data_IF_282008711282
#
_entry.id   IF_282008711282
#
_cell.length_a   1.000
_cell.length_b   1.000
_cell.length_c   1.000
_cell.angle_alpha   90.00
_cell.angle_beta   90.00
_cell.angle_gamma   90.00
#
_symmetry.space_group_name_H-M   'P 1'
#
loop_
_entity.id
_entity.type
_entity.pdbx_description
1 polymer ?
#
# COMPACT_ATOMS: atom_id res chain seq x y z
N UNK A 1 10.93 7.99 -6.07
CA UNK A 1 11.25 8.89 -4.84
C UNK A 1 11.28 8.12 -3.39
N UNK A 2 12.52 7.68 -2.69
CA UNK A 2 12.58 6.26 -2.06
C UNK A 2 12.89 7.23 -0.74
N UNK A 3 12.02 6.59 0.29
CA UNK A 3 11.74 7.75 1.65
C UNK A 3 12.98 8.00 2.43
N UNK A 4 13.82 9.11 2.13
CA UNK A 4 14.84 10.08 3.02
C UNK A 4 13.53 11.05 4.00
N UNK A 5 13.60 10.84 5.37
CA UNK A 5 12.62 11.77 6.02
C UNK A 5 12.81 13.11 5.77
N UNK A 6 11.55 13.21 4.69
CA UNK A 6 11.57 14.77 3.90
C UNK A 6 11.42 15.90 4.56
N UNK A 7 11.92 17.26 4.99
CA UNK A 7 11.28 18.33 5.04
C UNK A 7 9.89 18.77 5.24
N UNK A 8 9.04 18.68 5.95
CA UNK A 8 7.44 19.03 6.06
C UNK A 8 6.89 19.63 4.91
N UNK A 9 6.61 18.85 4.02
CA UNK A 9 6.46 18.53 2.73
C UNK A 9 5.07 19.59 2.58
N UNK A 10 5.08 20.95 1.40
CA UNK A 10 3.78 21.67 1.36
C UNK A 10 3.42 21.59 -0.30
N UNK A 11 2.40 21.20 -0.50
CA UNK A 11 2.09 21.06 -2.07
C UNK A 11 2.31 21.95 -2.83
N UNK A 12 2.72 22.01 -3.92
CA UNK A 12 3.47 23.32 -4.49
C UNK A 12 3.25 22.83 -6.38
N UNK A 13 2.12 23.62 -6.60
CA UNK A 13 1.25 23.42 -7.87
C UNK A 13 2.18 24.53 -9.10
N UNK A 14 2.38 23.23 -9.50
CA UNK A 14 3.37 23.86 -10.80
C UNK A 14 2.01 23.69 -12.15
N UNK A 15 2.22 24.91 -13.25
CA UNK A 15 0.88 24.95 -14.35
C UNK A 15 1.60 26.23 -14.96
N UNK A 16 1.95 26.08 -16.61
CA UNK A 16 1.38 27.73 -17.48
C UNK A 16 0.16 28.29 -16.92
N UNK A 17 -0.97 27.53 -16.45
CA UNK A 17 -2.14 28.34 -16.02
C UNK A 17 -2.32 29.06 -15.21
N UNK A 18 -3.15 30.33 -15.14
CA UNK A 18 -3.98 31.35 -14.55
C UNK A 18 -5.07 30.47 -13.89
N UNK A 19 -6.19 30.36 -13.16
CA UNK A 19 -7.86 30.14 -12.55
C UNK A 19 -7.71 31.78 -13.50
N UNK A 20 -8.89 31.18 -14.22
CA UNK A 20 -10.12 32.22 -15.12
C UNK A 20 -10.93 31.85 -15.26
N UNK A 21 -12.18 32.98 -15.74
CA UNK A 21 -13.56 32.78 -15.81
C UNK A 21 -13.90 32.91 -14.31
N UNK A 22 -14.56 31.88 -13.98
CA UNK A 22 -15.54 31.87 -12.03
C UNK A 22 -14.42 30.39 -11.53
N UNK A 23 -13.13 30.44 -12.03
CA UNK A 23 -12.27 29.33 -11.25
C UNK A 23 -11.73 29.96 -9.96
N UNK A 24 -11.26 31.75 -9.85
CA UNK A 24 -10.53 32.10 -8.52
C UNK A 24 -12.19 31.93 -7.59
N UNK A 25 -13.17 32.61 -8.04
CA UNK A 25 -13.99 32.98 -6.96
C UNK A 25 -14.61 30.92 -6.50
N UNK A 26 -14.45 30.05 -7.22
CA UNK A 26 -14.99 28.69 -7.07
C UNK A 26 -13.51 28.45 -6.03
N UNK A 27 -12.96 28.26 -6.25
CA UNK A 27 -11.46 27.98 -5.76
C UNK A 27 -11.38 29.27 -4.01
N UNK A 28 -11.64 30.34 -4.08
CA UNK A 28 -11.28 30.97 -2.89
C UNK A 28 -12.43 30.72 -1.29
N UNK A 29 -14.06 30.52 -2.42
CA UNK A 29 -15.22 30.02 -1.40
C UNK A 29 -14.96 28.60 -0.83
N UNK A 30 -14.38 27.04 -1.90
CA UNK A 30 -14.42 26.16 -1.02
C UNK A 30 -12.86 25.77 -0.31
N UNK A 31 -11.80 26.48 -0.43
CA UNK A 31 -10.69 26.92 0.31
C UNK A 31 -11.19 27.49 1.72
N UNK A 32 -12.06 28.21 1.53
CA UNK A 32 -12.31 29.00 2.87
C UNK A 32 -13.50 27.99 3.61
N UNK A 33 -14.47 27.46 2.69
CA UNK A 33 -15.05 26.51 3.52
C UNK A 33 -14.43 25.29 4.46
N UNK A 34 -13.47 24.75 3.67
CA UNK A 34 -12.65 23.87 4.18
C UNK A 34 -11.92 24.54 5.52
N UNK A 35 -11.01 25.35 5.49
CA UNK A 35 -11.00 26.40 6.43
C UNK A 35 -12.06 26.43 7.93
N UNK A 36 -13.32 26.75 8.00
CA UNK A 36 -14.49 27.04 8.47
C UNK A 36 -14.98 25.60 9.04
N UNK A 37 -14.24 25.15 8.34
CA UNK A 37 -14.85 23.50 9.27
C UNK A 37 -16.17 22.50 8.38
N UNK A 38 -16.35 23.19 7.11
CA UNK A 38 -17.64 22.48 6.31
C UNK A 38 -17.31 20.74 6.16
N UNK A 39 -18.05 20.32 6.22
CA UNK A 39 -17.96 18.88 6.23
C UNK A 39 -18.33 18.24 4.57
N UNK A 40 -19.04 19.05 4.24
CA UNK A 40 -19.82 18.73 2.69
C UNK A 40 -19.85 19.68 1.78
N UNK A 41 -18.93 19.93 1.07
CA UNK A 41 -19.27 21.27 -0.10
C UNK A 41 -18.97 20.55 -1.47
N UNK A 42 -20.08 21.08 -2.37
CA UNK A 42 -20.11 21.09 -3.75
C UNK A 42 -19.80 21.91 -4.62
N UNK A 43 -19.14 21.30 -6.09
CA UNK A 43 -18.29 22.12 -6.90
C UNK A 43 -19.33 21.55 -8.03
N UNK A 44 -20.26 22.43 -8.76
CA UNK A 44 -21.41 22.17 -9.86
C UNK A 44 -20.90 22.65 -11.29
N UNK A 45 -19.82 22.36 -11.51
CA UNK A 45 -18.62 22.50 -12.66
C UNK A 45 -19.27 21.92 -13.99
N UNK A 46 -19.87 23.01 -15.16
CA UNK A 46 -19.53 22.39 -16.26
C UNK A 46 -18.71 21.58 -16.97
N UNK A 47 -19.14 20.60 -17.69
CA UNK A 47 -18.07 19.92 -18.30
C UNK A 47 -16.89 21.32 -18.99
N UNK A 48 -15.60 20.69 -19.52
CA UNK A 48 -14.57 21.42 -19.84
C UNK A 48 -14.28 22.44 -18.72
N UNK A 49 -15.35 22.99 -17.90
CA UNK A 49 -14.45 24.22 -17.13
C UNK A 49 -13.19 24.12 -16.38
N UNK A 50 -12.65 22.74 -16.47
CA UNK A 50 -11.31 22.36 -16.08
C UNK A 50 -11.26 22.54 -14.27
N UNK A 51 -12.09 21.26 -13.88
CA UNK A 51 -12.69 20.78 -12.56
C UNK A 51 -10.86 20.56 -11.65
N UNK A 52 -10.26 19.15 -12.63
CA UNK A 52 -8.91 19.13 -12.07
C UNK A 52 -8.42 20.21 -11.25
N UNK A 53 -8.21 21.26 -12.07
CA UNK A 53 -7.24 22.32 -11.95
C UNK A 53 -7.49 23.26 -10.79
N UNK A 54 -8.95 23.56 -10.86
CA UNK A 54 -9.65 24.11 -9.91
C UNK A 54 -9.39 23.61 -8.74
N UNK A 55 -9.54 22.17 -8.68
CA UNK A 55 -9.28 21.19 -7.37
C UNK A 55 -7.69 21.31 -6.97
N UNK A 56 -7.02 21.39 -7.62
CA UNK A 56 -5.33 21.73 -7.75
C UNK A 56 -4.96 22.63 -7.06
N UNK A 57 -6.11 23.63 -7.26
CA UNK A 57 -5.39 24.91 -6.50
C UNK A 57 -6.39 24.98 -5.39
N UNK A 58 -7.86 24.32 -5.19
CA UNK A 58 -7.75 24.29 -3.84
C UNK A 58 -6.90 23.44 -2.80
N UNK A 59 -6.51 22.14 -3.32
CA UNK A 59 -5.63 21.48 -2.51
C UNK A 59 -3.93 22.25 -2.48
N UNK A 60 -3.55 23.17 -2.77
CA UNK A 60 -2.51 23.88 -2.69
C UNK A 60 -2.65 25.24 -1.98
N UNK A 61 -4.15 25.75 -1.65
CA UNK A 61 -4.50 26.11 -0.67
C UNK A 61 -4.68 25.93 0.41
N UNK A 62 -5.37 24.43 0.80
CA UNK A 62 -5.61 24.27 1.87
C UNK A 62 -4.56 23.50 2.80
N UNK A 63 -3.32 23.35 2.30
CA UNK A 63 -2.39 22.57 2.70
C UNK A 63 -2.34 21.01 3.29
N UNK A 64 -3.47 20.20 2.69
CA UNK A 64 -4.09 19.08 3.66
C UNK A 64 -3.67 17.41 2.54
N UNK A 65 -3.36 16.14 3.14
CA UNK A 65 -3.26 14.99 2.50
C UNK A 65 -4.70 14.84 1.72
N UNK A 66 -4.82 14.90 0.59
CA UNK A 66 -6.35 14.37 -0.15
C UNK A 66 -6.49 13.43 -0.57
N UNK A 67 -7.59 12.51 -0.81
CA UNK A 67 -8.14 11.15 -1.41
C UNK A 67 -8.90 11.86 -2.74
N UNK A 68 -8.74 11.47 -3.79
CA UNK A 68 -10.04 11.63 -5.09
C UNK A 68 -10.41 10.50 -5.53
N UNK A 69 -11.63 9.88 -5.13
CA UNK A 69 -12.41 9.03 -5.00
C UNK A 69 -12.80 9.00 -6.80
N UNK A 70 -12.77 8.17 -7.78
CA UNK A 70 -12.97 7.94 -9.32
C UNK A 70 -13.90 7.17 -9.39
N UNK A 71 -15.10 6.92 -10.06
CA UNK A 71 -16.13 6.07 -9.72
C UNK A 71 -15.29 4.48 -10.88
N UNK A 72 -14.72 4.97 -12.07
CA UNK A 72 -13.92 3.63 -12.79
C UNK A 72 -12.19 4.18 -12.59
N UNK A 73 -11.77 2.92 -13.09
CA UNK A 73 -9.88 3.15 -13.24
C UNK A 73 -9.90 3.72 -14.43
N UNK A 74 -10.54 4.28 -15.26
CA UNK A 74 -10.26 4.79 -16.31
C UNK A 74 -9.56 6.37 -15.82
N UNK A 75 -11.06 6.99 -15.69
CA UNK A 75 -11.16 7.90 -15.24
C UNK A 75 -10.19 8.87 -14.41
N UNK A 76 -9.77 8.02 -13.07
CA UNK A 76 -8.47 7.08 -11.69
C UNK A 76 -7.40 7.37 -12.69
N UNK A 77 -7.05 6.67 -13.50
CA UNK A 77 -5.64 7.16 -14.39
C UNK A 77 -5.37 8.46 -14.89
N UNK A 78 -6.56 8.93 -15.66
CA UNK A 78 -6.70 10.28 -15.95
C UNK A 78 -6.47 11.49 -14.70
N UNK A 79 -7.17 11.31 -14.12
CA UNK A 79 -6.88 12.42 -12.68
C UNK A 79 -5.71 12.16 -12.02
N UNK A 80 -5.02 10.80 -12.35
CA UNK A 80 -3.23 10.27 -11.41
C UNK A 80 -2.72 11.26 -12.27
N UNK A 81 -2.68 11.15 -13.85
CA UNK A 81 -1.60 11.48 -14.53
C UNK A 81 -1.97 13.13 -14.80
N UNK A 82 -2.91 14.18 -14.81
CA UNK A 82 -2.92 15.30 -14.66
C UNK A 82 -2.65 15.91 -13.05
N UNK A 83 -3.31 14.76 -11.98
CA UNK A 83 -2.71 15.43 -10.61
C UNK A 83 -1.02 15.26 -10.59
N UNK A 84 -0.49 14.31 -11.17
CA UNK A 84 1.17 14.07 -11.43
C UNK A 84 1.86 15.35 -12.06
N UNK A 85 1.21 16.14 -13.37
CA UNK A 85 1.34 16.64 -14.09
C UNK A 85 1.37 18.47 -12.97
N UNK A 86 0.24 18.15 -12.12
CA UNK A 86 0.33 19.43 -11.77
C UNK A 86 0.63 19.92 -10.07
N UNK A 87 1.29 18.38 -9.85
CA UNK A 87 2.26 18.62 -8.18
C UNK A 87 3.70 17.58 -8.45
N UNK A 88 4.71 17.84 -9.59
CA UNK A 88 5.82 16.99 -9.88
C UNK A 88 6.57 16.67 -8.76
N UNK A 89 6.59 17.57 -7.56
CA UNK A 89 7.25 17.50 -6.06
C UNK A 89 6.54 17.31 -5.40
N UNK A 90 5.84 16.68 -5.39
CA UNK A 90 4.98 16.08 -4.33
C UNK A 90 4.04 14.76 -4.62
N UNK A 91 3.96 13.93 -3.39
CA UNK A 91 3.38 12.27 -3.55
C UNK A 91 2.16 12.39 -4.44
N UNK A 92 2.30 12.12 -5.28
CA UNK A 92 0.67 12.11 -6.25
C UNK A 92 1.02 10.02 -6.28
N UNK A 93 -0.29 9.40 -5.64
CA UNK A 93 -0.39 8.22 -5.64
C UNK A 93 -1.50 7.65 -6.50
N UNK A 94 -1.59 6.78 -6.89
CA UNK A 94 -2.58 5.96 -7.38
C UNK A 94 -3.23 4.43 -6.63
N UNK A 95 -4.55 4.33 -6.18
CA UNK A 95 -4.87 3.30 -5.69
C UNK A 95 -6.21 2.80 -6.11
N UNK A 96 -5.91 1.38 -6.80
CA UNK A 96 -7.13 0.86 -7.26
C UNK A 96 -6.14 -0.50 -6.92
N UNK A 97 -8.07 -1.21 -7.19
CA UNK A 97 -7.44 -3.12 -7.31
C UNK A 97 -6.31 -3.27 -8.03
N UNK A 98 -5.54 -4.23 -7.58
CA UNK A 98 -4.70 -4.56 -7.79
C UNK A 98 -4.34 -5.71 -9.11
N UNK A 99 -5.62 -6.52 -9.33
CA UNK A 99 -6.31 -7.50 -10.21
C UNK A 99 -6.82 -6.81 -11.32
N UNK A 100 -5.90 -7.75 -12.49
CA UNK A 100 -5.95 -7.75 -13.74
C UNK A 100 -7.19 -8.38 -13.99
N UNK A 101 -7.21 -9.84 -13.46
CA UNK A 101 -8.77 -10.19 -13.48
C UNK A 101 -8.90 -11.17 -11.78
N UNK A 102 -10.70 -10.76 -11.90
CA UNK A 102 -10.75 -11.40 -10.71
C UNK A 102 -11.89 -12.36 -10.52
N UNK A 103 -12.63 -13.39 -10.47
CA UNK A 103 -13.38 -13.97 -10.08
C UNK A 103 -13.45 -13.95 -8.67
N UNK A 104 -14.48 -13.79 -7.85
CA UNK A 104 -15.09 -14.27 -6.61
C UNK A 104 -15.59 -15.80 -6.63
N UNK A 105 -14.94 -16.40 -5.32
CA UNK A 105 -15.28 -17.26 -4.97
C UNK A 105 -17.16 -17.43 -5.30
N UNK A 106 -17.49 -18.49 -5.16
CA UNK A 106 -19.34 -18.29 -5.24
C UNK A 106 -20.10 -20.04 -5.31
N UNK A 107 -21.09 -20.26 -4.56
CA UNK A 107 -22.02 -20.95 -4.69
C UNK A 107 -23.13 -20.57 -5.50
N UNK A 108 -23.61 -21.02 -6.71
CA UNK A 108 -24.76 -20.83 -6.91
C UNK A 108 -26.35 -21.58 -6.67
N UNK A 109 -26.89 -21.70 -5.65
CA UNK A 109 -27.58 -22.69 -5.37
C UNK A 109 -28.33 -23.84 -6.32
N UNK A 110 -29.28 -22.58 -7.10
CA UNK A 110 -30.34 -23.03 -8.79
C UNK A 110 -29.49 -24.19 -9.24
N UNK A 111 -27.94 -24.76 -9.51
CA UNK A 111 -27.20 -25.14 -10.27
C UNK A 111 -26.64 -26.21 -9.31
N UNK A 112 -26.46 -26.20 -7.97
CA UNK A 112 -25.54 -26.75 -7.32
C UNK A 112 -24.26 -26.60 -8.02
N UNK A 113 -23.66 -25.54 -8.18
CA UNK A 113 -22.27 -25.05 -9.04
C UNK A 113 -21.82 -24.30 -7.57
N UNK A 114 -20.15 -24.47 -7.37
CA UNK A 114 -19.14 -23.98 -6.39
C UNK A 114 -18.32 -23.37 -7.76
N UNK A 115 -18.03 -22.53 -7.44
CA UNK A 115 -17.59 -21.38 -8.63
C UNK A 115 -15.95 -21.03 -7.88
N UNK A 116 -14.56 -22.18 -7.97
CA UNK A 116 -13.83 -21.38 -7.15
C UNK A 116 -13.36 -19.65 -7.61
N UNK A 117 -12.21 -19.56 -6.72
CA UNK A 117 -11.52 -17.93 -6.83
C UNK A 117 -10.64 -18.36 -7.48
N UNK A 118 -10.67 -17.52 -9.09
CA UNK A 118 -9.35 -17.28 -9.71
C UNK A 118 -9.09 -15.93 -9.78
N UNK A 119 -7.89 -15.01 -9.61
CA UNK A 119 -7.42 -14.06 -9.61
C UNK A 119 -5.80 -13.81 -10.73
N UNK A 120 -5.59 -12.89 -11.06
CA UNK A 120 -4.42 -12.77 -12.07
C UNK A 120 -4.09 -10.92 -11.25
N UNK A 121 -2.69 -11.03 -10.62
CA UNK A 121 -2.22 -9.96 -9.64
C UNK A 121 -1.40 -9.26 -11.09
N UNK A 122 -1.96 -7.73 -10.88
CA UNK A 122 -0.73 -6.79 -11.75
C UNK A 122 0.46 -6.35 -10.71
N UNK A 123 1.36 -6.51 -10.89
CA UNK A 123 2.89 -6.26 -10.02
C UNK A 123 2.83 -4.73 -9.71
N UNK A 124 2.46 -3.61 -10.98
CA UNK A 124 2.66 -2.65 -10.78
C UNK A 124 1.67 -2.31 -10.34
N UNK A 125 0.33 -2.70 -10.23
CA UNK A 125 -0.41 -2.20 -9.41
C UNK A 125 -0.44 -2.12 -8.25
N UNK A 126 -0.04 -3.23 -7.65
CA UNK A 126 0.72 -3.85 -6.34
C UNK A 126 1.62 -2.62 -5.98
N UNK A 127 2.28 -2.34 -6.84
CA UNK A 127 3.00 -1.38 -5.86
C UNK A 127 2.93 0.17 -6.05
N UNK A 128 1.78 0.66 -6.23
CA UNK A 128 1.44 2.12 -6.62
C UNK A 128 0.53 1.84 -5.35
N UNK A 129 0.00 0.74 -5.13
CA UNK A 129 -1.07 0.74 -3.54
C UNK A 129 -0.03 0.86 -3.14
N UNK A 130 1.23 0.10 -2.48
CA UNK A 130 2.02 0.15 -1.21
C UNK A 130 2.77 1.08 -1.59
N UNK A 131 3.05 2.09 -2.41
CA UNK A 131 3.61 3.65 -2.80
C UNK A 131 2.99 4.41 -1.91
N UNK A 132 1.16 4.42 -2.27
CA UNK A 132 0.50 5.13 -1.42
C UNK A 132 0.51 5.29 -0.07
N UNK A 133 0.13 3.63 0.37
CA UNK A 133 -0.01 3.63 1.82
C UNK A 133 1.48 3.99 2.42
N UNK A 134 2.77 3.91 2.02
CA UNK A 134 4.10 4.57 2.61
C UNK A 134 3.94 5.92 2.54
N UNK A 135 3.52 6.49 1.21
CA UNK A 135 3.22 7.86 1.06
C UNK A 135 2.85 8.49 2.12
N UNK A 136 1.13 8.22 2.40
CA UNK A 136 0.66 8.71 3.26
C UNK A 136 1.30 8.72 4.62
N UNK A 137 2.04 7.80 5.10
CA UNK A 137 2.59 7.33 6.52
C UNK A 137 3.78 8.72 6.86
N UNK A 138 4.60 8.84 5.72
CA UNK A 138 5.55 9.57 5.48
C UNK A 138 5.56 10.83 5.75
N UNK A 139 4.78 11.39 4.73
CA UNK A 139 4.43 13.27 4.27
C UNK A 139 3.19 13.17 4.41
N UNK A 140 3.09 14.81 4.71
CA UNK A 140 1.71 15.40 4.25
C UNK A 140 1.36 15.79 3.10
N UNK A 141 2.02 15.81 2.37
CA UNK A 141 1.54 16.85 0.69
C UNK A 141 1.28 15.27 -0.46
N UNK A 142 0.11 14.41 0.25
CA UNK A 142 -0.17 13.40 -0.76
C UNK A 142 -1.43 13.36 -1.04
N UNK A 143 -1.61 13.41 -2.57
CA UNK A 143 -2.82 12.82 -3.39
C UNK A 143 -2.89 11.65 -3.55
N UNK A 144 -3.83 10.68 -3.22
CA UNK A 144 -4.64 9.64 -3.70
C UNK A 144 -5.17 9.72 -4.69
N UNK A 145 -5.39 9.27 -5.87
CA UNK A 145 -6.52 8.81 -6.72
C UNK A 145 -6.62 6.97 -6.51
N UNK A 146 -7.73 7.18 -6.37
CA UNK A 146 -8.22 5.92 -5.58
C UNK A 146 -9.80 5.70 -6.28
N UNK A 147 -10.28 4.44 -6.60
CA UNK A 147 -11.49 3.74 -6.50
C UNK A 147 -11.34 3.55 -5.53
N UNK A 148 -12.74 2.96 -5.59
CA UNK A 148 -14.19 2.11 -4.75
C UNK A 148 -12.49 1.22 -4.05
N UNK A 149 -11.75 0.84 -4.37
CA UNK A 149 -10.76 -0.18 -3.64
C UNK A 149 -10.45 0.65 -2.19
N UNK A 150 -10.21 1.88 -2.18
CA UNK A 150 -10.14 2.35 -0.68
C UNK A 150 -11.07 2.13 0.40
N UNK A 151 -11.92 1.52 -0.29
CA UNK A 151 -13.24 0.99 1.13
C UNK A 151 -13.04 -0.19 1.78
N UNK A 152 -12.23 -1.50 1.07
CA UNK A 152 -11.87 -2.42 1.12
C UNK A 152 -11.06 -2.86 2.05
N UNK A 153 -10.97 -3.76 3.58
CA UNK A 153 -10.21 -3.92 3.95
C UNK A 153 -8.44 -3.87 3.59
N UNK A 154 -7.49 -3.53 4.74
CA UNK A 154 -6.04 -3.59 4.56
C UNK A 154 -5.80 -4.03 6.29
N UNK A 155 -4.79 -3.94 6.35
CA UNK A 155 -3.67 -4.51 7.26
C UNK A 155 -4.21 -2.88 8.51
N UNK A 156 -4.32 -3.36 9.49
CA UNK A 156 -3.98 -2.63 10.57
C UNK A 156 -3.00 -1.06 10.27
N UNK A 157 -3.47 0.03 9.99
CA UNK A 157 -2.38 1.01 10.39
C UNK A 157 -1.31 0.67 10.80
N UNK A 158 -2.02 0.35 12.36
CA UNK A 158 -0.82 0.60 13.56
C UNK A 158 0.10 -0.97 13.23
N UNK A 159 -0.56 -1.82 13.12
CA UNK A 159 0.61 -3.35 12.84
C UNK A 159 1.65 -2.68 11.48
N UNK A 160 1.01 -2.11 10.91
CA UNK A 160 2.25 -1.24 9.24
C UNK A 160 3.23 -0.67 10.05
N UNK A 161 2.54 0.42 10.57
CA UNK A 161 3.57 1.16 11.35
C UNK A 161 4.54 0.40 11.98
N UNK A 162 3.97 -0.48 12.94
CA UNK A 162 5.19 -0.98 14.08
C UNK A 162 6.02 -1.91 13.46
N UNK A 163 5.85 -2.57 12.21
CA UNK A 163 7.06 -3.40 11.23
C UNK A 163 7.72 -2.12 10.86
N UNK A 164 7.62 -1.21 10.49
CA UNK A 164 8.61 -0.35 9.88
C UNK A 164 10.35 -0.22 10.37
N UNK A 165 11.10 -0.71 9.22
CA UNK A 165 12.00 -1.30 9.58
C UNK A 165 13.05 0.56 9.04
N UNK A 166 13.35 1.21 10.73
CA UNK A 166 14.62 2.63 10.81
C UNK A 166 16.17 2.06 10.55
N UNK A 167 16.51 2.70 9.49
CA UNK A 167 17.79 2.36 8.85
C UNK A 167 18.36 3.37 9.21
N UNK A 168 19.71 3.59 9.75
CA UNK A 168 19.90 5.13 10.29
C UNK A 168 21.88 4.78 9.75
N UNK A 169 22.61 5.65 9.00
CA UNK A 169 23.67 5.59 9.01
C UNK A 169 24.62 5.30 9.98
N UNK A 170 25.54 4.93 10.69
CA UNK A 170 26.40 4.76 11.70
C UNK A 170 25.91 3.94 13.10
N UNK A 171 24.47 3.82 12.79
CA UNK A 171 23.77 2.76 13.39
C UNK A 171 24.78 1.67 13.95
N UNK A 172 24.56 0.92 15.01
CA UNK A 172 24.77 -0.55 14.97
C UNK A 172 23.67 -1.15 15.35
N UNK A 173 23.68 -2.59 14.25
CA UNK A 173 23.17 -3.02 13.24
C UNK A 173 23.28 -4.24 13.02
N UNK A 174 23.26 -5.56 14.18
CA UNK A 174 24.25 -6.72 13.29
C UNK A 174 22.86 -7.12 11.78
N UNK A 175 23.56 -7.47 11.02
CA UNK A 175 22.84 -8.27 9.67
C UNK A 175 21.86 -9.41 10.03
N UNK A 176 22.22 -10.45 10.81
CA UNK A 176 21.24 -11.62 10.06
C UNK A 176 20.28 -11.50 11.52
N UNK A 177 20.26 -10.23 12.57
CA UNK A 177 19.04 -9.35 13.09
C UNK A 177 18.22 -8.40 11.72
N UNK A 178 19.08 -7.97 10.95
CA UNK A 178 18.08 -7.06 10.01
C UNK A 178 17.97 -8.20 8.81
N UNK A 179 18.31 -9.27 8.91
CA UNK A 179 17.96 -10.31 7.84
C UNK A 179 16.46 -11.18 8.42
N UNK A 180 15.97 -11.30 9.98
CA UNK A 180 15.23 -11.69 10.66
C UNK A 180 14.01 -10.70 10.29
N UNK A 181 14.45 -9.35 11.03
CA UNK A 181 13.09 -8.51 10.20
C UNK A 181 12.78 -8.13 9.25
N UNK A 182 13.67 -8.29 7.85
CA UNK A 182 13.23 -8.21 6.20
C UNK A 182 12.23 -9.43 5.99
N UNK A 183 12.40 -10.67 6.57
CA UNK A 183 11.39 -11.80 6.46
C UNK A 183 10.32 -11.49 7.33
N UNK A 184 9.92 -11.51 8.21
CA UNK A 184 8.84 -10.24 9.18
C UNK A 184 8.02 -9.42 8.78
N UNK A 185 8.82 -8.53 7.62
CA UNK A 185 8.57 -7.66 7.30
C UNK A 185 7.84 -8.14 5.54
N UNK A 186 7.89 -9.35 5.57
CA UNK A 186 6.95 -10.52 3.87
C UNK A 186 8.59 -9.73 2.86
N UNK A 187 9.41 -9.39 2.90
CA UNK A 187 10.55 -9.38 2.17
C UNK A 187 11.72 -10.82 2.03
N UNK A 188 11.28 -11.35 0.52
CA UNK A 188 12.16 -13.14 0.37
C UNK A 188 14.25 -12.76 0.36
N UNK A 189 14.38 -13.29 0.74
CA UNK A 189 15.93 -13.61 0.44
C UNK A 189 16.08 -14.18 -1.34
N UNK A 190 16.46 -13.69 -1.94
CA UNK A 190 16.61 -13.81 -3.32
C UNK A 190 18.33 -13.38 -4.03
N UNK A 191 19.03 -14.56 -3.90
CA UNK A 191 20.15 -13.96 -4.70
C UNK A 191 20.26 -13.87 -5.93
N UNK A 192 19.47 -14.46 -6.93
CA UNK A 192 19.35 -15.05 -7.98
C UNK A 192 18.40 -14.08 -8.98
N UNK A 193 17.68 -13.66 -8.85
CA UNK A 193 16.65 -13.03 -9.24
C UNK A 193 16.24 -11.61 -8.26
N UNK A 194 16.92 -10.51 -9.04
CA UNK A 194 16.74 -9.22 -7.72
C UNK A 194 15.40 -8.37 -7.98
N UNK A 195 14.36 -9.20 -7.94
CA UNK A 195 12.75 -8.40 -8.02
C UNK A 195 12.68 -7.17 -6.95
N UNK A 196 11.43 -6.42 -7.09
CA UNK A 196 10.52 -5.97 -5.57
C UNK A 196 10.13 -6.77 -4.79
N UNK A 197 10.75 -6.45 -3.38
CA UNK A 197 10.06 -7.16 -2.46
C UNK A 197 11.42 -7.97 -1.83
N UNK A 198 12.26 -8.23 -2.86
CA UNK A 198 13.02 -9.29 -2.36
C UNK A 198 14.96 -8.25 -1.85
N UNK A 199 15.86 -9.39 -1.25
CA UNK A 199 16.77 -8.76 -0.92
C UNK A 199 17.90 -9.76 -1.01
N UNK A 200 18.98 -9.58 -0.86
CA UNK A 200 20.51 -9.96 -1.46
C UNK A 200 21.69 -9.83 -0.68
N UNK A 201 22.40 -10.81 0.33
CA UNK A 201 23.33 -10.28 0.66
C UNK A 201 24.72 -11.24 0.03
N UNK A 202 25.82 -9.71 0.04
CA UNK A 202 27.16 -10.41 -0.64
C UNK A 202 27.95 -9.75 0.25
N UNK A 203 28.97 -10.73 1.19
CA UNK A 203 29.74 -10.51 1.57
C UNK A 203 29.20 -9.47 2.80
N UNK A 204 29.31 -7.84 2.87
CA UNK A 204 29.11 -7.09 3.90
C UNK A 204 28.61 -5.93 3.35
N UNK A 205 27.67 -6.66 2.07
CA UNK A 205 26.82 -5.56 1.07
C UNK A 205 25.07 -6.31 1.68
N UNK A 206 24.33 -5.85 1.82
CA UNK A 206 22.81 -6.28 1.79
C UNK A 206 22.21 -5.15 0.67
N UNK A 207 21.72 -5.62 -0.31
CA UNK A 207 20.97 -4.88 -1.28
C UNK A 207 19.78 -5.53 -1.28
N UNK A 208 18.28 -4.18 -0.79
CA UNK A 208 17.18 -4.71 -1.21
C UNK A 208 16.20 -3.91 -2.09
N UNK A 209 15.35 -4.21 -2.48
CA UNK A 209 14.31 -3.52 -3.26
C UNK A 209 13.01 -3.29 -2.41
N UNK A 210 12.74 -1.99 -2.00
CA UNK A 210 11.03 -1.89 -1.57
C UNK A 210 10.71 -1.95 -2.39
N UNK A 211 9.48 -2.97 -2.08
CA UNK A 211 8.23 -3.32 -2.53
C UNK A 211 6.99 -2.32 -3.38
N UNK A 212 7.49 -0.62 -2.69
CA UNK A 212 7.03 0.60 -3.21
C UNK A 212 7.54 1.12 -4.37
N UNK A 213 9.21 0.59 -4.03
CA UNK A 213 10.13 1.39 -5.25
C UNK A 213 10.26 1.17 -6.69
N UNK A 214 10.71 1.67 -7.52
CA UNK A 214 11.38 1.44 -8.37
C UNK A 214 13.01 0.99 -8.36
N UNK A 215 13.65 1.25 -7.44
CA UNK A 215 15.05 1.27 -7.35
C UNK A 215 15.88 0.47 -6.00
N UNK A 216 16.48 0.16 -6.20
CA UNK A 216 17.13 -0.21 -4.81
C UNK A 216 17.61 -0.20 -3.99
N UNK A 217 17.89 -0.44 -2.52
CA UNK A 217 18.37 -0.12 -1.37
C UNK A 217 19.51 -0.42 -1.28
N UNK A 218 20.79 0.19 -1.23
CA UNK A 218 22.04 -0.97 -0.68
C UNK A 218 22.58 -0.37 0.67
N UNK A 219 22.59 -1.31 1.64
CA UNK A 219 23.38 -1.28 2.73
C UNK A 219 24.69 -1.89 3.11
N UNK A 220 26.03 -1.40 2.76
CA UNK A 220 27.28 -1.30 3.69
C UNK A 220 27.25 -1.50 4.77
N UNK A 221 28.06 -2.68 5.28
CA UNK A 221 28.36 -2.68 6.62
C UNK A 221 29.97 -2.78 6.90
N UNK A 222 30.41 -2.44 8.33
CA UNK A 222 31.57 -2.58 8.75
C UNK A 222 31.43 -3.71 10.45
N UNK A 223 31.55 -4.61 10.19
CA UNK A 223 31.21 -5.64 11.26
C UNK A 223 29.54 -5.53 12.04
N UNK A 224 29.12 -4.89 13.03
CA UNK A 224 27.67 -4.73 12.82
C UNK A 224 27.40 -3.44 12.88
N UNK A 225 28.02 -2.36 12.25
CA UNK A 225 27.98 -0.99 11.94
C UNK A 225 27.34 -1.01 10.15
N UNK A 226 25.99 0.00 10.44
CA UNK A 226 26.02 0.51 9.49
C UNK A 226 26.76 1.44 8.81
N UNK A 227 27.64 1.33 8.14
CA UNK A 227 28.53 2.93 7.65
C UNK A 227 28.21 3.19 6.01
N UNK A 228 27.23 2.61 5.24
CA UNK A 228 26.78 3.16 3.92
C UNK A 228 25.31 2.61 3.80
N UNK A 229 24.76 3.96 3.28
CA UNK A 229 23.04 3.47 3.15
C UNK A 229 23.04 4.55 1.85
N UNK A 230 22.16 3.97 0.73
CA UNK A 230 22.59 4.20 -0.93
C UNK A 230 21.48 3.80 -1.86
N UNK A 231 20.43 4.60 -2.02
CA UNK A 231 19.79 4.00 -3.25
C UNK A 231 20.89 3.95 -4.85
N UNK A 232 20.27 2.82 -5.03
CA UNK A 232 21.32 2.42 -6.29
C UNK A 232 20.03 1.99 -7.45
N UNK A 233 20.54 2.42 -8.93
CA UNK A 233 19.86 1.70 -10.13
C UNK A 233 19.84 -0.26 -9.95
N UNK A 234 19.06 -0.78 -9.96
CA UNK A 234 18.93 -2.22 -9.63
C UNK A 234 19.59 -3.06 -10.91
N UNK A 235 19.80 -2.76 -11.72
CA UNK A 235 20.58 -2.70 -13.05
C UNK A 235 21.84 -2.64 -13.25
N UNK A 236 22.43 -1.60 -13.24
CA UNK A 236 23.60 -1.05 -13.24
C UNK A 236 24.15 -0.78 -12.28
N UNK A 237 23.48 -0.88 -11.05
CA UNK A 237 24.33 -0.46 -9.73
C UNK A 237 24.69 0.69 -8.98
N UNK A 238 24.70 1.81 -10.23
CA UNK A 238 25.07 2.94 -9.73
C UNK A 238 24.07 4.03 -8.84
N UNK A 239 25.14 4.64 -8.19
CA UNK A 239 24.50 5.15 -6.75
C UNK A 239 24.16 6.12 -7.35
N UNK A 240 22.60 6.29 -7.03
CA UNK A 240 21.21 7.70 -7.54
C UNK A 240 21.28 8.49 -6.28
N UNK A 241 21.60 8.09 -5.32
CA UNK A 241 21.40 9.06 -3.80
C UNK A 241 22.04 7.99 -2.55
N UNK A 242 22.70 9.11 -1.96
CA UNK A 242 23.00 8.60 -0.02
C UNK A 242 21.78 9.45 0.52
N UNK A 243 21.63 8.31 1.76
CA UNK A 243 20.94 8.70 2.73
C UNK A 243 21.28 8.61 4.00
N UNK A 244 21.20 9.82 5.02
CA UNK A 244 21.93 9.38 6.33
C UNK A 244 20.48 8.52 7.47
N UNK A 245 19.32 8.60 7.04
CA UNK A 245 18.02 8.26 7.34
C UNK A 245 17.05 7.30 6.43
N UNK A 246 16.69 6.22 6.36
CA UNK A 246 15.54 5.92 5.63
C UNK A 246 14.64 4.75 6.11
N UNK A 247 13.36 4.88 6.17
CA UNK A 247 12.53 4.11 6.37
C UNK A 247 11.74 3.29 5.82
N UNK A 248 11.73 2.07 5.73
CA UNK A 248 11.89 0.62 4.94
C UNK A 248 10.24 -0.24 5.64
N UNK A 249 9.61 0.14 4.97
CA UNK A 249 7.94 -0.19 4.73
C UNK A 249 7.78 -1.58 4.63
N UNK A 250 6.57 -2.41 5.10
CA UNK A 250 6.02 -3.60 4.81
C UNK A 250 6.43 -4.33 3.50
N UNK A 251 6.97 -4.93 3.27
CA UNK A 251 6.51 -5.60 1.29
C UNK A 251 4.64 -6.10 1.22
N UNK A 252 4.29 -6.25 2.23
CA UNK A 252 2.82 -6.49 2.12
C UNK A 252 1.87 -5.62 2.84
N UNK A 253 0.52 -5.46 2.55
CA UNK A 253 -0.52 -4.44 3.13
C UNK A 253 -0.99 -5.80 4.84
N UNK A 254 -1.14 -6.74 4.07
CA UNK A 254 -1.56 -7.59 5.36
C UNK A 254 -0.13 -8.38 6.31
N UNK A 255 0.31 -7.83 7.51
CA UNK A 255 1.07 -8.32 8.30
C UNK A 255 0.60 -8.32 9.04
N UNK A 256 1.45 -9.27 9.99
CA UNK A 256 0.57 -10.15 11.24
C UNK A 256 1.78 -9.99 12.75
N UNK A 257 1.53 -9.79 13.36
CA UNK A 257 2.57 -10.30 14.35
C UNK A 257 2.86 -11.51 14.90
N UNK A 258 3.80 -11.77 16.17
CA UNK A 258 3.49 -13.10 16.33
C UNK A 258 2.99 -13.38 17.65
N UNK A 259 2.55 -14.50 17.32
CA UNK A 259 1.31 -14.91 18.26
C UNK A 259 0.34 -14.90 17.76
N UNK A 260 -0.11 -13.74 16.99
CA UNK A 260 -1.04 -13.51 16.34
C UNK A 260 -2.16 -14.93 15.69
N UNK A 261 -1.24 -15.66 14.60
CA UNK A 261 -1.12 -16.94 14.13
C UNK A 261 -1.94 -17.72 14.88
N UNK A 262 -1.30 -18.36 16.21
CA UNK A 262 -1.77 -19.38 17.66
C UNK A 262 -3.11 -19.12 17.71
N UNK A 263 -3.34 -17.64 18.45
CA UNK A 263 -4.54 -17.03 18.86
C UNK A 263 -5.57 -17.54 17.85
N UNK A 264 -5.60 -17.11 16.31
CA UNK A 264 -6.17 -16.99 15.46
C UNK A 264 -6.79 -18.77 15.03
N UNK A 265 -5.54 -19.41 14.97
CA UNK A 265 -6.02 -21.26 14.99
C UNK A 265 -6.72 -21.64 16.11
N UNK A 266 -6.87 -21.32 17.36
CA UNK A 266 -7.54 -21.95 18.39
C UNK A 266 -9.16 -20.92 18.25
N UNK A 267 -8.99 -19.65 17.77
CA UNK A 267 -10.53 -19.26 17.93
C UNK A 267 -10.95 -19.78 16.56
N UNK A 268 -10.44 -19.81 15.23
CA UNK A 268 -11.14 -20.67 14.39
C UNK A 268 -11.68 -21.81 14.26
N UNK A 269 -10.51 -23.17 15.27
CA UNK A 269 -11.38 -24.38 15.36
C UNK A 269 -12.35 -24.26 16.51
N UNK A 270 -12.34 -23.15 17.31
CA UNK A 270 -13.40 -23.21 18.13
C UNK A 270 -14.90 -22.50 17.36
N UNK A 271 -14.91 -21.74 17.09
CA UNK A 271 -15.55 -21.25 15.77
C UNK A 271 -16.76 -22.58 14.91
N UNK A 272 -15.44 -23.13 14.28
CA UNK A 272 -15.95 -24.56 13.25
C UNK A 272 -16.43 -25.03 14.16
N UNK A 273 -16.05 -25.75 15.52
CA UNK A 273 -16.87 -27.05 16.10
C UNK A 273 -18.50 -26.44 16.79
N UNK A 274 -18.28 -25.18 17.07
CA UNK A 274 -19.58 -24.04 17.54
C UNK A 274 -20.47 -24.24 15.71
N UNK A 275 -19.96 -23.91 14.97
CA UNK A 275 -20.59 -23.74 13.63
C UNK A 275 -21.41 -25.54 12.80
N UNK A 276 -20.36 -26.14 13.11
CA UNK A 276 -20.92 -27.71 12.73
C UNK A 276 -21.62 -28.27 13.59
N UNK A 277 -21.75 -27.97 15.06
CA UNK A 277 -23.25 -28.60 15.91
C UNK A 277 -24.43 -27.73 15.68
N UNK A 278 -24.38 -26.48 14.89
CA UNK A 278 -25.69 -25.46 14.59
C UNK A 278 -26.03 -26.30 13.33
N UNK A 279 -25.45 -27.06 12.68
CA UNK A 279 -25.77 -27.80 11.24
C UNK A 279 -26.25 -28.39 11.06
N UNK A 280 -25.36 -29.65 12.17
CA UNK A 280 -25.67 -30.99 12.05
C UNK A 280 -27.19 -30.69 12.92
N UNK A 281 -27.49 -30.33 14.17
CA UNK A 281 -28.93 -29.94 14.85
C UNK A 281 -29.87 -29.47 13.87
N UNK A 282 -29.64 -28.59 12.99
CA UNK A 282 -30.69 -28.44 11.78
C UNK A 282 -30.74 -29.15 10.50
N UNK A 283 -30.00 -30.64 10.69
CA UNK A 283 -29.87 -31.71 9.63
C UNK A 283 -29.16 -31.38 8.52
N UNK A 284 -28.66 -30.12 8.16
CA UNK A 284 -27.83 -30.07 7.27
C UNK A 284 -26.20 -30.49 7.31
N UNK A 285 -26.58 -31.62 7.15
CA UNK A 285 -25.47 -33.18 7.27
C UNK A 285 -24.26 -32.89 6.38
N UNK A 286 -24.63 -32.57 4.80
CA UNK A 286 -23.51 -32.29 3.70
C UNK A 286 -23.05 -30.71 3.83
N UNK A 287 -23.32 -30.08 4.71
CA UNK A 287 -22.96 -28.45 4.68
C UNK A 287 -21.80 -28.51 5.62
N UNK A 288 -22.19 -29.14 6.75
CA UNK A 288 -21.33 -29.27 7.94
C UNK A 288 -19.84 -30.47 7.65
N UNK A 289 -20.18 -31.04 6.64
CA UNK A 289 -19.60 -31.63 6.14
C UNK A 289 -18.40 -31.25 4.99
N UNK A 290 -18.74 -30.30 4.25
CA UNK A 290 -18.09 -29.22 3.50
C UNK A 290 -17.63 -28.46 4.35
N UNK A 291 -18.20 -27.61 4.81
CA UNK A 291 -17.45 -26.70 6.45
C UNK A 291 -16.10 -27.53 6.69
N UNK A 292 -16.52 -28.46 7.41
CA UNK A 292 -15.23 -29.68 8.00
C UNK A 292 -14.53 -29.74 7.90
N UNK A 293 -14.13 -30.61 6.19
CA UNK A 293 -13.48 -30.42 5.43
C UNK A 293 -12.45 -29.47 4.86
N UNK A 294 -13.16 -27.99 4.51
CA UNK A 294 -11.89 -27.21 3.47
C UNK A 294 -11.85 -26.72 5.44
N UNK A 295 -12.42 -26.13 6.10
CA UNK A 295 -11.92 -25.66 7.17
C UNK A 295 -10.63 -26.04 7.83
N UNK A 296 -10.54 -27.24 8.07
CA UNK A 296 -9.39 -28.15 8.76
C UNK A 296 -8.13 -28.20 7.85
N UNK A 297 -8.64 -28.53 6.30
CA UNK A 297 -7.21 -27.78 5.63
C UNK A 297 -6.96 -27.04 5.65
N UNK A 298 -7.86 -25.59 5.71
CA UNK A 298 -7.15 -24.62 5.70
C UNK A 298 -6.36 -24.57 7.22
N UNK A 299 -6.70 -25.03 8.03
CA UNK A 299 -6.18 -24.83 8.93
C UNK A 299 -4.39 -25.81 9.53
N UNK A 300 -4.85 -26.65 9.02
CA UNK A 300 -3.34 -27.75 8.60
C UNK A 300 -2.32 -26.66 7.98
N UNK A 301 -2.59 -26.27 6.72
CA UNK A 301 -1.67 -25.62 6.00
C UNK A 301 -1.51 -24.36 6.47
N UNK A 302 -2.36 -23.14 7.59
CA UNK A 302 -2.13 -22.38 8.41
C UNK A 302 -0.56 -22.63 9.37
N UNK A 303 -0.64 -24.06 9.72
CA UNK A 303 0.12 -24.06 10.61
C UNK A 303 1.25 -24.84 10.37
N UNK A 304 1.52 -25.10 9.00
CA UNK A 304 2.48 -25.91 8.28
C UNK A 304 3.19 -25.01 7.93
N UNK A 305 2.50 -24.12 6.90
CA UNK A 305 3.26 -22.67 5.87
C UNK A 305 3.43 -21.29 6.45
N UNK A 306 2.05 -21.16 7.49
CA UNK A 306 1.89 -20.08 8.58
C UNK A 306 3.22 -19.06 8.61
#
# INVERSE_FOLDING_TARGET
MTTAVAAPGRFELVSDFRPTGDQPQAIARLADGVSLGFKSQTLLGVTGSGKTFTMANIIQSVQRPTLVLAPNRTLAAQLFTEFKEFFPHNAVEYFVSYYDYYQPEAYIPQRDIYIEKDASINDRLDRLRLSATSSVMSRPDVVVVASVSCLYGLGSPEDYRGLVIHLQRGQTLDRDALVSLLIQTQYRRNDFAFERGQFRVRGDVLELRPAYGENALRLEFFGDELEGLAEVDPVSGEVLARFERFALYPAKHFVSREGVLERALTTIATELEQRLNELRRAGKELEAQRLESRTRYDLEMLEEVG
#
